data_IF_007146736629
#
_entry.id   IF_007146736629
#
_cell.length_a   1.000
_cell.length_b   1.000
_cell.length_c   1.000
_cell.angle_alpha   90.00
_cell.angle_beta   90.00
_cell.angle_gamma   90.00
#
_symmetry.space_group_name_H-M   'P 1'
#
loop_
_entity.id
_entity.type
_entity.pdbx_description
1 polymer ?
#
# COMPACT_ATOMS: atom_id res chain seq x y z
N UNK A 1 -6.21 7.84 7.74
CA UNK A 1 -5.45 6.94 6.78
C UNK A 1 -4.09 7.06 7.68
N UNK A 2 -4.01 5.65 8.14
CA UNK A 2 -2.55 5.38 8.25
C UNK A 2 -1.77 4.70 7.67
N UNK A 3 -0.16 4.56 6.80
CA UNK A 3 0.20 3.80 5.97
C UNK A 3 1.31 3.07 6.89
N UNK A 4 1.51 1.65 6.46
CA UNK A 4 3.04 1.28 6.85
C UNK A 4 3.52 0.11 6.32
N UNK A 5 4.65 -0.16 6.31
CA UNK A 5 5.52 -1.37 5.53
C UNK A 5 4.80 -2.71 6.17
N UNK A 6 4.35 -3.48 4.89
CA UNK A 6 3.79 -4.58 5.64
C UNK A 6 4.64 -5.89 5.77
N UNK A 7 5.75 -5.85 5.97
CA UNK A 7 7.14 -6.51 6.56
C UNK A 7 8.09 -5.34 6.86
N UNK A 8 8.04 -5.13 8.49
CA UNK A 8 9.22 -4.13 8.98
C UNK A 8 10.88 -4.34 8.47
N UNK A 9 10.61 -5.72 8.11
CA UNK A 9 12.43 -5.73 7.23
C UNK A 9 12.56 -5.34 6.08
N UNK A 10 11.11 -5.35 5.45
CA UNK A 10 11.60 -4.58 4.14
C UNK A 10 10.94 -3.91 4.11
N UNK A 11 11.03 -2.34 4.78
CA UNK A 11 10.78 -0.94 4.51
C UNK A 11 10.33 -0.42 3.06
N UNK A 12 10.96 -0.71 1.63
CA UNK A 12 10.54 -0.35 0.83
C UNK A 12 9.80 -1.01 0.17
N UNK A 13 9.64 -2.53 0.81
CA UNK A 13 8.47 -3.56 0.36
C UNK A 13 6.93 -3.05 -0.19
N UNK A 14 6.14 -4.08 -0.55
CA UNK A 14 4.62 -3.92 -0.24
C UNK A 14 4.09 -2.84 1.38
N UNK A 15 3.21 -1.99 0.85
CA UNK A 15 2.98 -0.98 2.24
C UNK A 15 1.61 -1.04 2.27
N UNK A 16 0.67 -1.46 3.74
CA UNK A 16 -0.23 -1.82 3.43
C UNK A 16 -1.01 -0.13 3.66
N UNK A 17 -1.87 0.19 3.34
CA UNK A 17 -2.71 1.51 3.93
C UNK A 17 -4.28 1.51 4.53
N UNK A 18 -4.57 1.83 5.70
CA UNK A 18 -5.38 1.31 6.74
C UNK A 18 -6.75 2.43 5.89
N UNK A 19 -7.87 2.43 5.78
CA UNK A 19 -8.63 3.66 4.80
C UNK A 19 -9.87 3.78 5.72
N UNK A 20 -10.97 4.83 5.88
CA UNK A 20 -12.37 4.73 6.42
C UNK A 20 -12.52 4.50 7.57
N UNK A 21 -11.32 4.64 8.49
CA UNK A 21 -11.29 4.06 10.15
C UNK A 21 -10.93 2.78 10.37
N UNK A 22 -10.58 1.93 9.17
CA UNK A 22 -10.33 0.78 9.78
C UNK A 22 -11.22 0.01 8.49
N UNK A 23 -12.54 0.51 8.27
CA UNK A 23 -13.29 -0.34 7.28
C UNK A 23 -13.13 -0.43 5.90
N UNK A 24 -11.50 -0.44 5.61
CA UNK A 24 -11.23 -1.09 4.56
C UNK A 24 -9.40 -0.76 4.24
N UNK A 25 -8.80 -1.54 3.20
CA UNK A 25 -7.54 -1.27 3.20
C UNK A 25 -6.81 -1.80 1.72
N UNK A 26 -5.70 -1.14 2.00
CA UNK A 26 -5.15 -1.68 0.50
C UNK A 26 -3.84 -1.98 0.59
N UNK A 27 -3.20 -3.25 -0.38
CA UNK A 27 -1.88 -3.69 0.06
C UNK A 27 -1.32 -2.97 -1.37
N UNK A 28 -0.29 -2.25 -1.59
CA UNK A 28 0.23 -1.51 -2.68
C UNK A 28 1.49 -1.86 -2.66
N UNK A 29 2.42 -1.61 -3.82
CA UNK A 29 3.94 -1.29 -4.14
C UNK A 29 3.91 -0.23 -4.83
N UNK A 30 5.01 0.76 -4.84
CA UNK A 30 5.02 1.99 -5.51
C UNK A 30 6.28 2.06 -6.30
N UNK A 31 5.90 1.95 -7.41
CA UNK A 31 6.94 1.88 -8.64
C UNK A 31 7.52 3.12 -9.00
N UNK A 32 8.70 3.70 -8.25
CA UNK A 32 9.37 5.09 -8.30
C UNK A 32 9.96 5.24 -10.10
N UNK A 33 10.64 3.98 -10.65
CA UNK A 33 11.24 4.07 -11.33
C UNK A 33 10.94 3.81 -12.98
N UNK A 34 9.64 4.55 -13.23
CA UNK A 34 8.97 4.20 -14.44
C UNK A 34 8.64 6.20 -15.46
N UNK A 35 8.56 5.96 -16.38
CA UNK A 35 8.43 7.52 -16.72
C UNK A 35 7.11 7.84 -16.17
N UNK A 36 6.41 6.74 -15.85
CA UNK A 36 5.17 7.38 -15.45
C UNK A 36 5.19 6.73 -13.96
N UNK A 37 5.19 7.20 -12.65
CA UNK A 37 5.31 6.80 -11.28
C UNK A 37 3.84 5.84 -11.07
N UNK A 38 4.01 4.64 -10.70
CA UNK A 38 2.36 4.07 -10.34
C UNK A 38 2.52 3.31 -9.22
N UNK A 39 1.36 3.33 -8.38
CA UNK A 39 0.82 2.76 -7.84
C UNK A 39 0.18 1.51 -7.94
N UNK A 40 0.68 0.06 -7.73
CA UNK A 40 -0.12 -0.41 -7.83
C UNK A 40 -0.82 -1.33 -7.05
N UNK A 41 -1.88 -1.40 -7.05
CA UNK A 41 -2.31 -2.20 -5.89
C UNK A 41 -2.72 -3.63 -6.28
N UNK A 42 -1.99 -4.46 -5.23
CA UNK A 42 -2.48 -5.76 -5.09
C UNK A 42 -3.54 -6.99 -4.31
N UNK A 43 -3.50 -6.21 -3.32
CA UNK A 43 -4.98 -6.49 -2.98
C UNK A 43 -5.65 -5.16 -2.32
N UNK A 44 -7.13 -5.58 -2.01
CA UNK A 44 -7.62 -4.55 -1.65
C UNK A 44 -9.19 -5.25 -0.51
N UNK A 45 -9.53 -4.32 -0.03
CA UNK A 45 -10.24 -5.23 1.29
C UNK A 45 -11.71 -4.05 1.35
N UNK A 46 -12.83 -4.54 1.36
CA UNK A 46 -13.93 -2.92 1.66
C UNK A 46 -14.78 -4.01 2.18
N UNK A 47 -15.46 -3.22 3.71
CA UNK A 47 -16.46 -3.82 4.65
C UNK A 47 -17.83 -3.38 4.12
#
# INVERSE_FOLDING_TARGET
>A
MTVRPLASTSPAGPHIVDLAGGRGWLIYTFMRRHADPQIIVTEAFWA
#
